data_IF_606201831550
#
_entry.id   IF_606201831550
#
_cell.length_a   1.000
_cell.length_b   1.000
_cell.length_c   1.000
_cell.angle_alpha   90.00
_cell.angle_beta   90.00
_cell.angle_gamma   90.00
#
_symmetry.space_group_name_H-M   'P 1'
#
loop_
_entity.id
_entity.type
_entity.pdbx_description
1 polymer ?
#
# COMPACT_ATOMS: atom_id res chain seq x y z
N UNK A 1 -0.09 -13.92 -11.00
CA UNK A 1 -1.44 -13.96 -11.95
C UNK A 1 -2.70 -14.91 -10.96
N UNK A 2 -2.29 -15.59 -10.03
CA UNK A 2 -3.22 -16.15 -9.09
C UNK A 2 -3.08 -15.36 -7.51
N UNK A 3 -1.88 -14.47 -7.13
CA UNK A 3 -1.71 -14.05 -6.41
C UNK A 3 -2.00 -12.79 -6.15
N UNK A 4 -1.71 -11.99 -7.57
CA UNK A 4 -2.46 -10.82 -7.79
C UNK A 4 -4.05 -10.55 -7.81
N UNK A 5 -4.80 -11.21 -7.94
CA UNK A 5 -6.53 -11.55 -7.47
C UNK A 5 -6.31 -11.53 -6.32
N UNK A 6 -5.90 -12.30 -5.59
CA UNK A 6 -6.05 -12.22 -4.61
C UNK A 6 -5.43 -11.29 -3.69
N UNK A 7 -4.35 -10.53 -3.80
CA UNK A 7 -4.00 -8.82 -3.16
C UNK A 7 -5.03 -8.29 -3.67
N UNK A 8 -5.60 -7.91 -4.72
CA UNK A 8 -6.64 -6.99 -5.31
C UNK A 8 -7.57 -6.96 -4.51
N UNK A 9 -8.08 -8.50 -4.19
CA UNK A 9 -9.18 -8.75 -3.47
C UNK A 9 -9.26 -7.77 -1.76
N UNK A 10 -8.09 -8.30 -1.41
CA UNK A 10 -7.92 -7.97 0.12
C UNK A 10 -7.63 -6.32 0.17
N UNK A 11 -7.29 -4.97 -1.11
CA UNK A 11 -6.68 -4.17 -1.22
C UNK A 11 -8.17 -3.47 -1.73
N UNK A 12 -9.18 -4.08 -2.27
CA UNK A 12 -10.55 -3.69 -2.45
C UNK A 12 -11.22 -4.00 -1.16
N UNK A 13 -11.18 -4.82 -0.43
CA UNK A 13 -11.67 -4.73 0.83
C UNK A 13 -11.42 -3.41 2.07
N UNK A 14 -9.92 -3.70 1.84
CA UNK A 14 -9.50 -2.68 3.02
C UNK A 14 -9.93 -1.34 2.54
N UNK A 15 -10.02 -0.95 1.14
CA UNK A 15 -10.18 0.50 0.70
C UNK A 15 -11.76 0.90 1.20
N UNK A 16 -12.63 -0.39 0.87
CA UNK A 16 -14.26 -0.15 1.18
C UNK A 16 -14.58 -0.12 2.53
N UNK A 17 -13.89 -0.39 3.49
CA UNK A 17 -13.65 -0.15 4.68
C UNK A 17 -13.42 1.38 5.49
N UNK A 18 -12.23 1.70 4.44
CA UNK A 18 -11.76 3.27 4.48
C UNK A 18 -12.92 3.87 4.01
N UNK A 19 -13.22 3.95 2.70
CA UNK A 19 -14.06 5.13 1.84
C UNK A 19 -15.04 5.45 2.46
N UNK A 20 -16.08 4.25 3.42
CA UNK A 20 -16.92 3.75 4.88
C UNK A 20 -16.83 4.89 5.37
N UNK A 21 -15.56 4.58 6.09
CA UNK A 21 -15.28 5.73 7.56
C UNK A 21 -14.87 7.23 6.88
N UNK A 22 -14.48 7.58 5.33
CA UNK A 22 -13.62 8.46 5.30
C UNK A 22 -12.29 8.66 5.22
N UNK A 23 -11.49 7.58 5.60
CA UNK A 23 -10.20 7.71 5.94
C UNK A 23 -9.26 6.81 4.74
N UNK A 24 -9.58 6.96 3.81
CA UNK A 24 -9.34 6.38 2.43
C UNK A 24 -7.33 6.74 2.40
N UNK A 25 -6.92 7.62 2.85
CA UNK A 25 -5.43 8.15 2.52
C UNK A 25 -4.83 7.58 3.84
N UNK A 26 -5.70 8.01 5.40
CA UNK A 26 -4.85 7.33 6.76
C UNK A 26 -4.72 5.75 6.48
N UNK A 27 -5.87 5.08 5.71
CA UNK A 27 -5.39 3.36 5.95
C UNK A 27 -4.25 3.24 4.83
N UNK A 28 -4.27 3.89 3.56
CA UNK A 28 -3.13 3.78 2.39
C UNK A 28 -2.02 3.92 3.11
N UNK A 29 -1.57 5.21 3.70
CA UNK A 29 -0.50 5.51 4.82
C UNK A 29 -0.15 4.37 5.37
N UNK A 30 -0.86 3.59 6.31
CA UNK A 30 -0.55 2.58 7.94
C UNK A 30 0.02 1.84 6.99
N UNK A 31 -1.08 1.05 5.56
CA UNK A 31 -0.43 0.12 5.00
C UNK A 31 0.56 0.17 4.28
N UNK A 32 1.26 1.65 3.43
CA UNK A 32 2.30 2.27 2.75
C UNK A 32 3.54 1.34 4.04
N UNK A 33 3.39 2.49 5.27
CA UNK A 33 4.56 2.11 6.04
C UNK A 33 4.35 0.67 6.69
N UNK A 34 3.79 0.21 6.45
CA UNK A 34 4.51 -1.69 6.88
C UNK A 34 4.90 -2.31 5.73
N UNK A 35 4.35 -1.91 4.00
CA UNK A 35 5.14 -2.31 2.95
C UNK A 35 6.66 -2.15 3.11
N UNK A 36 6.71 -0.78 3.20
CA UNK A 36 8.09 0.35 3.30
C UNK A 36 9.05 -0.80 4.42
N UNK A 37 8.69 -0.99 6.06
CA UNK A 37 9.19 -1.91 6.63
C UNK A 37 9.55 -3.29 6.12
N UNK A 38 8.79 -3.60 5.59
CA UNK A 38 9.01 -5.27 4.62
C UNK A 38 9.80 -4.90 3.58
N UNK A 39 10.72 -4.07 3.15
CA UNK A 39 11.33 -3.65 1.64
C UNK A 39 12.37 -3.18 2.76
N UNK A 40 12.98 -2.93 3.74
CA UNK A 40 13.94 -1.97 4.11
C UNK A 40 14.45 -3.10 5.59
N UNK A 41 13.61 -4.14 6.15
CA UNK A 41 13.99 -5.15 6.94
C UNK A 41 13.79 -6.20 6.66
N UNK A 42 14.93 -6.65 5.84
CA UNK A 42 15.12 -8.34 5.83
C UNK A 42 14.57 -9.23 6.57
N UNK A 43 14.93 -8.84 7.73
CA UNK A 43 14.80 -9.94 9.09
C UNK A 43 13.03 -9.41 9.29
N UNK A 44 12.59 -8.76 9.15
CA UNK A 44 11.22 -8.10 8.94
C UNK A 44 10.04 -9.53 8.46
N UNK A 45 10.59 -8.93 7.03
CA UNK A 45 10.34 -10.01 5.70
C UNK A 45 10.29 -11.44 6.43
N UNK A 46 11.68 -12.13 6.49
CA UNK A 46 11.94 -12.99 6.96
C UNK A 46 11.07 -14.07 7.76
N UNK A 47 10.88 -13.08 8.97
CA UNK A 47 10.24 -13.04 10.13
C UNK A 47 8.60 -13.68 10.01
N UNK A 48 8.20 -12.53 9.09
CA UNK A 48 6.67 -12.75 8.63
C UNK A 48 6.31 -13.91 7.63
N UNK A 49 7.14 -14.14 6.75
CA UNK A 49 7.38 -15.69 6.21
C UNK A 49 7.48 -16.83 6.52
N UNK A 50 8.11 -16.93 7.60
CA UNK A 50 8.80 -17.98 8.39
C UNK A 50 7.70 -18.73 8.30
N UNK A 51 7.34 -20.43 8.12
CA UNK A 51 6.38 -20.53 8.30
C UNK A 51 6.23 -21.83 9.42
N UNK A 52 7.19 -21.91 10.36
CA UNK A 52 7.68 -22.22 11.46
C UNK A 52 7.43 -21.34 12.28
N UNK A 53 7.65 -20.42 12.75
CA UNK A 53 7.17 -19.06 13.45
C UNK A 53 5.65 -19.22 13.47
N UNK A 54 4.50 -19.03 14.85
CA UNK A 54 3.57 -19.50 14.86
C UNK A 54 2.72 -17.87 14.57
N UNK A 55 1.33 -17.91 14.00
CA UNK A 55 0.40 -16.96 13.36
C UNK A 55 0.91 -15.89 14.81
N UNK A 56 0.13 -16.68 15.78
CA UNK A 56 -0.01 -15.98 17.21
C UNK A 56 1.47 -15.11 17.58
N UNK A 57 2.76 -15.58 17.28
CA UNK A 57 3.57 -15.20 17.38
C UNK A 57 4.13 -13.96 16.69
N UNK A 58 3.12 -13.91 15.81
CA UNK A 58 3.78 -12.79 14.58
C UNK A 58 2.82 -11.56 15.00
N UNK A 59 1.82 -12.16 15.13
CA UNK A 59 0.13 -11.53 15.36
C UNK A 59 0.69 -10.34 16.67
N UNK A 60 1.40 -11.01 18.06
CA UNK A 60 1.80 -10.63 18.98
C UNK A 60 2.97 -9.18 19.04
N UNK A 61 3.81 -9.53 17.61
CA UNK A 61 5.12 -8.92 17.63
C UNK A 61 4.79 -7.72 16.74
N UNK A 62 3.84 -7.99 15.82
CA UNK A 62 3.51 -6.61 15.05
C UNK A 62 2.07 -5.72 15.91
N UNK A 63 2.01 -6.26 17.12
CA UNK A 63 0.78 -5.80 17.91
C UNK A 63 2.01 -4.72 18.35
N UNK A 64 2.99 -5.57 19.06
CA UNK A 64 3.77 -4.51 20.14
C UNK A 64 4.40 -3.56 19.35
N UNK A 65 4.59 -3.39 18.40
CA UNK A 65 5.76 -2.88 17.04
C UNK A 65 4.92 -1.33 16.97
N UNK A 66 3.42 -1.91 16.11
CA UNK A 66 2.59 -1.00 15.37
C UNK A 66 1.30 -0.25 16.10
N UNK A 67 0.82 -0.79 17.09
CA UNK A 67 -0.41 -0.33 17.93
C UNK A 67 0.41 0.85 18.62
N UNK A 68 -0.94 1.54 18.21
CA UNK A 68 -0.90 3.50 18.58
C UNK A 68 -0.19 3.83 17.18
N UNK A 69 1.09 3.43 15.98
CA UNK A 69 0.69 3.89 15.58
C UNK A 69 -0.02 4.02 13.73
N UNK A 70 -0.19 2.91 13.71
CA UNK A 70 -1.44 2.54 12.92
C UNK A 70 -2.70 2.82 13.27
N UNK A 71 -3.81 2.87 12.39
CA UNK A 71 -5.49 2.85 12.48
C UNK A 71 -5.50 1.37 12.91
N UNK A 72 -6.14 1.30 14.16
CA UNK A 72 -6.75 -0.25 14.85
C UNK A 72 -7.25 -0.71 13.36
N UNK A 73 -8.17 -0.84 12.40
CA UNK A 73 -8.69 -1.47 10.78
C UNK A 73 -7.70 -1.92 10.63
N UNK A 74 -6.55 -0.88 10.30
CA UNK A 74 -5.29 -1.94 9.10
C UNK A 74 -4.39 -2.74 9.97
N UNK A 75 -4.28 -2.45 11.26
CA UNK A 75 -3.68 -3.57 12.31
C UNK A 75 -4.28 -4.77 12.19
N UNK A 76 -5.45 -4.31 12.42
CA UNK A 76 -6.57 -6.17 12.46
C UNK A 76 -6.34 -6.26 11.01
N UNK A 77 -6.50 -5.75 10.29
CA UNK A 77 -6.42 -6.42 8.80
C UNK A 77 -4.79 -7.15 8.48
N UNK A 78 -4.05 -6.96 8.84
CA UNK A 78 -3.06 -7.40 9.13
C UNK A 78 -2.84 -8.90 9.68
N UNK A 79 -3.68 -8.58 10.79
CA UNK A 79 -3.85 -10.01 11.52
C UNK A 79 -4.49 -11.23 10.45
N UNK A 80 -5.54 -10.71 10.09
CA UNK A 80 -6.81 -11.26 9.13
C UNK A 80 -5.64 -11.92 8.09
N UNK A 81 -4.63 -11.00 7.36
CA UNK A 81 -3.59 -11.69 6.41
C UNK A 81 -3.00 -12.38 7.02
N UNK A 82 -2.74 -12.80 8.46
CA UNK A 82 -1.44 -13.60 9.25
C UNK A 82 -2.59 -14.80 9.25
N UNK A 83 -3.63 -14.79 9.32
CA UNK A 83 -4.32 -16.01 10.04
C UNK A 83 -5.04 -16.58 8.61
N UNK A 84 -4.72 -15.84 7.29
CA UNK A 84 -4.84 -16.61 6.25
C UNK A 84 -3.37 -16.96 5.02
N UNK A 85 -2.20 -16.75 5.88
CA UNK A 85 -1.38 -17.20 5.33
C UNK A 85 -1.10 -16.30 4.24
N UNK A 86 -1.41 -14.76 3.77
CA UNK A 86 -1.17 -14.34 2.88
C UNK A 86 0.03 -13.25 3.18
N UNK A 87 0.76 -13.26 4.11
CA UNK A 87 1.87 -12.32 4.38
C UNK A 87 2.63 -11.93 3.64
N UNK A 88 3.07 -12.86 2.54
CA UNK A 88 3.60 -12.59 1.24
C UNK A 88 3.13 -11.15 0.12
N UNK A 89 1.71 -11.80 0.63
CA UNK A 89 1.21 -10.52 -0.47
C UNK A 89 1.24 -8.51 0.05
N UNK A 90 1.36 -8.80 0.87
CA UNK A 90 1.06 -7.70 1.46
C UNK A 90 1.82 -5.80 1.01
N UNK A 91 2.67 -6.59 0.32
CA UNK A 91 3.54 -5.46 -0.61
C UNK A 91 2.64 -5.22 -2.09
N UNK A 92 1.92 -6.23 -1.88
CA UNK A 92 1.59 -6.28 -3.62
C UNK A 92 -0.34 -5.41 -3.06
N UNK A 93 -0.46 -6.32 -2.07
CA UNK A 93 -2.06 -5.63 -1.63
C UNK A 93 -1.54 -3.73 -0.92
N UNK A 94 -0.73 -3.66 -0.60
CA UNK A 94 -0.24 -2.10 -0.78
C UNK A 94 -0.45 -1.22 -1.92
N UNK A 95 0.24 -1.98 -3.16
CA UNK A 95 -0.06 -1.67 -4.30
C UNK A 95 -1.35 -1.43 -5.00
N UNK A 96 -1.66 -2.78 -4.97
CA UNK A 96 -3.51 -1.93 -5.34
C UNK A 96 -4.16 -0.97 -4.74
N UNK A 97 -3.98 -1.29 -3.20
CA UNK A 97 -4.67 0.02 -2.41
C UNK A 97 -4.02 1.24 -2.86
N UNK A 98 -3.10 1.68 -3.02
CA UNK A 98 -2.63 2.76 -3.71
C UNK A 98 -3.28 3.66 -4.94
N UNK A 99 -3.56 2.49 -5.84
CA UNK A 99 -3.87 2.66 -7.05
C UNK A 99 -5.46 2.46 -7.00
N UNK A 100 -6.18 1.74 -5.81
CA UNK A 100 -7.72 2.67 -5.76
C UNK A 100 -8.12 3.97 -5.03
N UNK A 101 -6.79 4.01 -4.17
CA UNK A 101 -6.69 5.77 -3.65
C UNK A 101 -6.52 6.72 -4.82
N UNK A 102 -5.49 6.34 -5.65
CA UNK A 102 -5.49 7.77 -6.92
C UNK A 102 -6.50 7.17 -7.65
N UNK A 103 -7.68 6.54 -8.18
CA UNK A 103 -8.40 6.40 -8.79
C UNK A 103 -9.71 7.30 -8.01
N UNK A 104 -9.39 6.94 -6.70
CA UNK A 104 -10.69 7.75 -5.86
C UNK A 104 -10.29 9.13 -5.94
N UNK A 105 -9.21 9.59 -5.54
CA UNK A 105 -9.02 10.71 -5.62
C UNK A 105 -8.54 11.80 -7.05
N UNK A 106 -8.62 11.02 -8.30
CA UNK A 106 -8.41 11.65 -9.59
C UNK A 106 -7.13 11.76 -9.46
N UNK A 107 -6.20 11.33 -9.17
CA UNK A 107 -4.08 11.14 -9.25
C UNK A 107 -3.81 9.95 -10.37
N UNK A 108 -3.43 10.76 -11.20
CA UNK A 108 -2.79 9.85 -12.35
C UNK A 108 -1.60 10.30 -12.43
N UNK A 109 -0.80 9.35 -11.84
CA UNK A 109 0.88 9.05 -12.07
C UNK A 109 1.26 9.71 -13.70
N UNK A 110 1.85 10.10 -13.95
CA UNK A 110 3.06 9.90 -15.15
C UNK A 110 3.76 10.36 -15.47
N UNK A 111 5.31 9.06 -16.23
CA UNK A 111 6.23 9.18 -16.26
C UNK A 111 6.73 9.87 -17.44
N UNK A 112 7.39 10.85 -17.93
CA UNK A 112 7.71 11.82 -19.22
C UNK A 112 9.26 11.59 -19.25
N UNK A 113 9.64 10.65 -20.13
CA UNK A 113 10.98 10.92 -20.68
C UNK A 113 11.34 11.96 -21.47
N UNK A 114 12.71 12.09 -21.05
CA UNK A 114 13.60 13.44 -21.85
C UNK A 114 14.60 13.27 -22.43
N UNK A 115 14.68 13.38 -23.47
CA UNK A 115 16.58 13.61 -24.01
C UNK A 115 17.25 14.41 -23.18
N UNK A 116 17.13 15.49 -22.78
CA UNK A 116 17.42 16.57 -21.83
C UNK A 116 17.06 16.99 -20.75
N UNK A 117 17.79 17.25 -19.63
CA UNK A 117 16.72 17.66 -18.52
C UNK A 117 15.84 18.90 -19.18
N UNK A 118 15.19 19.02 -18.41
CA UNK A 118 14.13 19.97 -19.09
C UNK A 118 14.63 21.47 -18.00
N UNK A 119 14.29 22.55 -18.61
CA UNK A 119 14.25 23.73 -18.20
C UNK A 119 13.00 24.66 -17.72
N UNK A 120 13.14 25.28 -16.38
CA UNK A 120 11.81 25.29 -16.34
C UNK A 120 10.46 25.87 -16.87
N UNK A 121 10.74 26.48 -17.97
CA UNK A 121 9.31 26.77 -19.32
C UNK A 121 9.50 25.27 -19.57
N UNK A 122 9.94 24.32 -20.37
CA UNK A 122 9.29 23.22 -20.99
C UNK A 122 8.62 22.37 -19.54
N UNK A 123 9.26 22.50 -18.26
CA UNK A 123 8.28 21.49 -17.07
C UNK A 123 7.24 22.19 -17.06
N UNK A 124 6.95 23.60 -16.86
CA UNK A 124 5.58 23.98 -17.03
C UNK A 124 4.50 24.11 -18.50
N UNK A 125 5.27 24.16 -19.50
CA UNK A 125 4.31 23.44 -20.35
C UNK A 125 3.94 21.93 -20.58
N UNK A 126 4.33 21.09 -20.03
CA UNK A 126 4.43 19.94 -19.90
C UNK A 126 3.78 19.78 -18.86
N UNK A 127 3.32 20.35 -17.78
CA UNK A 127 2.38 20.10 -16.44
C UNK A 127 1.01 20.47 -17.28
N UNK A 128 1.02 21.92 -17.80
CA UNK A 128 0.02 22.48 -18.35
C UNK A 128 -0.96 21.56 -19.37
N UNK A 129 0.11 21.25 -19.94
CA UNK A 129 -0.48 19.92 -21.39
C UNK A 129 -1.46 18.48 -20.62
N UNK A 130 -0.53 17.77 -19.57
CA UNK A 130 -0.79 16.73 -18.88
C UNK A 130 -2.14 17.43 -17.73
N UNK A 131 -2.04 18.18 -17.41
CA UNK A 131 -3.25 18.58 -16.39
C UNK A 131 -4.84 18.97 -17.95
N UNK A 132 -4.72 19.48 -18.93
CA UNK A 132 -5.38 19.44 -19.99
C UNK A 132 -5.78 18.28 -20.23
N UNK A 133 -4.97 17.39 -20.60
CA UNK A 133 -5.11 15.72 -21.20
C UNK A 133 -5.86 14.77 -20.41
N UNK A 134 -5.75 15.02 -18.84
CA UNK A 134 -6.33 14.25 -18.20
C UNK A 134 -7.39 14.84 -16.87
N UNK A 135 -7.92 16.37 -17.10
CA UNK A 135 -8.61 16.91 -16.43
C UNK A 135 -8.12 18.50 -16.05
#
# INVERSE_FOLDING_TARGET
MRGEIVARSYALALFELADRDGRIEEFGDGLQGVAALLDESRDARLFLETPRIQREEKKRALRKVLEGKLPAPVLNFLFLVIDKRRQRLIRVMNREYQLLVDDRLGRAHVEVSLAREPDASLRAGIEERLTRFFG
#
